data_IF_461703010264
#
_entry.id   IF_461703010264
#
_cell.length_a   1.000
_cell.length_b   1.000
_cell.length_c   1.000
_cell.angle_alpha   90.00
_cell.angle_beta   90.00
_cell.angle_gamma   90.00
#
_symmetry.space_group_name_H-M   'P 1'
#
loop_
_entity.id
_entity.type
_entity.pdbx_description
1 polymer ?
#
# COMPACT_ATOMS: atom_id res chain seq x y z
N UNK A 1 0.70 2.48 37.48
CA UNK A 1 0.15 1.17 37.12
C UNK A 1 -0.72 1.50 36.23
N UNK A 2 0.05 1.16 34.39
CA UNK A 2 -0.72 1.93 33.37
C UNK A 2 -2.01 0.37 33.08
N UNK A 3 -2.80 0.79 32.99
CA UNK A 3 -4.28 -0.30 32.77
C UNK A 3 -3.89 -0.70 31.20
N UNK A 4 -3.66 -1.87 30.66
CA UNK A 4 -3.92 -2.37 29.63
C UNK A 4 -5.03 -1.77 28.52
N UNK A 5 -4.25 -1.18 27.49
CA UNK A 5 -5.52 -1.48 26.53
C UNK A 5 -5.67 -2.56 25.93
N UNK A 6 -7.09 -3.02 26.13
CA UNK A 6 -7.88 -4.45 25.32
C UNK A 6 -7.83 -4.10 24.09
N UNK A 7 -7.19 -4.82 23.09
CA UNK A 7 -7.08 -5.02 22.05
C UNK A 7 -8.85 -5.53 21.91
N UNK A 8 -9.38 -4.05 20.91
CA UNK A 8 -10.97 -4.43 20.80
C UNK A 8 -11.07 -4.75 19.05
N UNK A 9 -11.01 -6.43 18.73
CA UNK A 9 -11.55 -6.93 17.41
C UNK A 9 -10.27 -7.07 16.84
N UNK A 10 -10.13 -8.13 16.10
CA UNK A 10 -9.27 -8.74 15.17
C UNK A 10 -8.84 -8.22 13.55
N UNK A 11 -8.92 -7.24 14.16
CA UNK A 11 -9.13 -5.97 12.62
C UNK A 11 -7.79 -5.00 12.68
N UNK A 12 -6.92 -4.95 12.06
CA UNK A 12 -5.92 -4.26 11.75
C UNK A 12 -6.41 -2.99 12.14
N UNK A 13 -5.73 -2.24 13.13
CA UNK A 13 -5.82 -0.69 13.08
C UNK A 13 -5.61 0.07 11.97
N UNK A 14 -6.26 0.58 11.71
CA UNK A 14 -5.66 2.03 10.28
C UNK A 14 -5.95 2.85 11.02
N UNK A 15 -4.85 3.60 11.17
CA UNK A 15 -4.21 4.51 12.28
C UNK A 15 -5.13 5.81 11.95
N UNK A 16 -5.07 6.48 10.15
CA UNK A 16 -5.73 7.26 9.74
C UNK A 16 -6.74 7.86 9.94
N UNK A 17 -7.98 6.50 10.04
CA UNK A 17 -9.22 6.43 10.30
C UNK A 17 -9.36 6.37 11.63
N UNK A 18 -9.05 5.62 12.70
CA UNK A 18 -9.54 5.49 13.98
C UNK A 18 -8.71 6.73 15.05
N UNK A 19 -7.82 7.01 14.28
CA UNK A 19 -7.15 8.14 15.44
C UNK A 19 -6.54 9.39 14.37
N UNK A 20 -7.53 10.06 13.61
CA UNK A 20 -6.92 11.03 12.98
C UNK A 20 -6.04 11.66 13.48
N UNK A 21 -5.92 12.51 14.46
CA UNK A 21 -5.38 13.07 15.24
C UNK A 21 -3.87 12.90 15.80
N UNK A 22 -3.39 11.18 15.39
CA UNK A 22 -2.58 10.83 16.27
C UNK A 22 -1.45 11.19 15.14
N UNK A 23 0.10 11.65 15.33
CA UNK A 23 1.18 11.46 15.40
C UNK A 23 1.66 11.02 13.42
N UNK A 24 0.65 9.30 13.86
CA UNK A 24 1.32 8.58 12.88
C UNK A 24 0.30 8.73 11.58
N UNK A 25 -0.30 9.47 11.93
CA UNK A 25 -1.89 9.97 10.83
C UNK A 25 -1.75 11.08 10.15
N UNK A 26 -0.37 11.94 10.34
CA UNK A 26 0.13 12.97 9.79
C UNK A 26 1.27 12.68 9.09
N UNK A 27 1.73 11.54 9.85
CA UNK A 27 2.93 11.05 8.73
C UNK A 27 2.55 10.36 7.56
N UNK A 28 1.19 10.00 7.15
CA UNK A 28 0.91 9.33 6.20
C UNK A 28 0.37 10.43 5.23
N UNK A 29 -0.79 11.76 6.05
CA UNK A 29 -0.78 12.81 4.70
C UNK A 29 0.07 13.66 4.74
N UNK A 30 1.53 13.55 5.10
CA UNK A 30 2.74 14.17 4.89
C UNK A 30 3.51 13.08 3.58
N UNK A 31 3.17 11.60 3.88
CA UNK A 31 3.82 10.81 2.82
C UNK A 31 2.83 10.74 1.44
N UNK A 32 1.36 11.27 1.66
CA UNK A 32 0.57 11.67 0.36
C UNK A 32 1.40 12.96 -0.39
N UNK A 33 1.78 13.96 0.59
CA UNK A 33 1.44 15.00 -0.19
C UNK A 33 3.28 15.26 -0.87
N UNK A 34 4.13 13.99 -0.26
CA UNK A 34 5.75 13.37 -1.39
C UNK A 34 5.46 13.21 -2.50
N UNK A 35 4.62 11.95 -2.10
CA UNK A 35 4.62 11.06 -3.55
C UNK A 35 3.96 12.20 -4.70
N UNK A 36 2.62 12.51 -3.84
CA UNK A 36 1.69 13.85 -5.07
C UNK A 36 3.13 15.11 -5.87
N UNK A 37 3.95 15.33 -5.23
CA UNK A 37 5.05 15.99 -5.70
C UNK A 37 6.13 15.76 -5.98
N UNK A 38 6.36 14.12 -6.17
CA UNK A 38 7.04 13.21 -7.03
C UNK A 38 7.53 13.32 -8.32
N UNK A 39 6.27 13.49 -8.91
CA UNK A 39 6.75 13.50 -10.34
C UNK A 39 6.09 14.79 -10.73
N UNK A 40 6.45 16.45 -11.16
CA UNK A 40 5.77 17.52 -11.74
C UNK A 40 5.17 17.62 -13.16
N UNK A 41 5.69 16.95 -13.77
CA UNK A 41 5.00 16.28 -15.28
C UNK A 41 4.47 15.24 -15.49
N UNK A 42 3.99 14.38 -14.85
CA UNK A 42 3.29 13.11 -14.43
C UNK A 42 2.41 13.00 -13.79
N UNK A 43 1.30 12.76 -14.22
CA UNK A 43 0.01 12.56 -13.22
C UNK A 43 0.52 10.97 -12.58
N UNK A 44 1.04 10.83 -11.25
CA UNK A 44 0.78 9.63 -10.37
C UNK A 44 -0.56 9.14 -10.46
N UNK A 45 -0.72 7.81 -11.40
CA UNK A 45 -2.19 7.68 -10.76
C UNK A 45 -2.33 6.09 -10.21
N UNK A 46 -0.81 5.05 -10.46
CA UNK A 46 -0.57 3.97 -9.52
C UNK A 46 0.83 3.85 -8.95
N UNK A 47 0.12 3.40 -7.89
CA UNK A 47 1.37 3.02 -6.57
C UNK A 47 1.36 1.86 -6.21
N UNK A 48 2.78 0.90 -6.88
CA UNK A 48 2.63 -0.22 -6.22
C UNK A 48 3.67 -0.45 -4.73
N UNK A 49 3.35 -0.90 -3.61
CA UNK A 49 4.16 -0.92 -2.44
C UNK A 49 4.57 -2.46 -2.33
N UNK A 50 6.03 -2.64 -2.19
CA UNK A 50 6.96 -3.68 -1.77
C UNK A 50 7.59 -3.26 -0.58
N UNK A 51 7.94 -4.55 -0.31
CA UNK A 51 9.11 -4.39 1.04
C UNK A 51 10.54 -5.23 0.76
N UNK A 52 11.43 -5.13 1.66
CA UNK A 52 12.72 -6.23 1.08
C UNK A 52 11.97 -7.56 1.98
N UNK A 53 11.31 -7.95 2.74
CA UNK A 53 11.16 -9.36 3.58
C UNK A 53 9.43 -9.22 3.61
N UNK A 54 9.02 -10.33 4.85
CA UNK A 54 7.96 -10.32 5.19
C UNK A 54 8.11 -9.41 6.40
N UNK A 55 6.56 -9.09 6.65
CA UNK A 55 6.37 -8.74 8.00
C UNK A 55 6.86 -6.97 8.40
N UNK A 56 7.08 -6.44 7.14
CA UNK A 56 7.73 -5.03 7.41
C UNK A 56 6.73 -4.21 7.36
N UNK A 57 5.29 -4.56 7.36
CA UNK A 57 4.14 -3.59 7.53
C UNK A 57 3.62 -3.15 6.23
N UNK A 58 4.01 -3.50 5.16
CA UNK A 58 3.69 -2.49 3.72
C UNK A 58 2.41 -2.58 3.12
N UNK A 59 1.55 -3.84 4.09
CA UNK A 59 -0.24 -3.55 3.83
C UNK A 59 -0.65 -2.90 4.77
N UNK A 60 -0.06 -2.45 5.99
CA UNK A 60 -0.27 -1.12 6.52
C UNK A 60 -0.11 -0.27 6.33
N UNK A 61 1.19 0.24 5.57
CA UNK A 61 1.27 1.25 5.27
C UNK A 61 0.46 1.72 4.04
N UNK A 62 0.00 0.43 2.72
CA UNK A 62 -0.67 0.79 1.95
C UNK A 62 -2.40 1.48 2.47
N UNK A 63 -2.67 0.49 3.33
CA UNK A 63 -3.97 0.31 3.33
C UNK A 63 -3.90 1.77 3.85
N UNK A 64 -3.53 2.26 5.18
CA UNK A 64 -3.09 4.13 5.72
C UNK A 64 -2.59 4.98 4.59
N UNK A 65 -2.08 4.98 3.53
CA UNK A 65 -1.94 5.50 2.83
C UNK A 65 -3.02 5.43 1.31
N UNK A 66 -4.04 4.92 1.32
CA UNK A 66 -5.23 4.75 1.06
C UNK A 66 -6.09 5.64 1.30
N UNK A 67 -6.08 5.43 2.75
CA UNK A 67 -7.12 6.48 3.36
C UNK A 67 -6.71 7.38 3.61
N UNK A 68 -5.38 8.06 3.46
CA UNK A 68 -4.75 9.53 3.74
C UNK A 68 -5.15 10.28 2.27
N UNK A 69 -5.01 9.53 1.43
CA UNK A 69 -5.36 9.37 -0.13
C UNK A 69 -6.94 9.71 -0.16
N UNK A 70 -7.76 9.11 0.10
CA UNK A 70 -9.36 9.22 0.29
C UNK A 70 -9.89 10.39 1.19
N UNK A 71 -8.97 11.04 2.13
CA UNK A 71 -9.48 11.49 2.91
C UNK A 71 -9.46 13.52 2.50
N UNK A 72 -8.45 13.28 1.32
CA UNK A 72 -8.22 14.67 0.27
C UNK A 72 -9.26 14.43 -0.51
N UNK A 73 -10.82 13.78 -0.89
CA UNK A 73 -11.37 13.96 -1.32
C UNK A 73 -11.19 13.13 -2.53
N UNK A 74 -10.02 12.76 -2.79
CA UNK A 74 -9.98 11.59 -4.18
C UNK A 74 -10.61 10.26 -3.97
N UNK A 75 -10.90 9.80 -5.19
CA UNK A 75 -11.32 8.49 -5.54
C UNK A 75 -10.62 7.49 -5.17
N UNK A 76 -10.24 6.72 -4.48
CA UNK A 76 -9.06 6.04 -4.54
C UNK A 76 -9.83 4.31 -4.37
N UNK A 77 -9.25 3.49 -4.98
CA UNK A 77 -9.01 2.06 -5.45
C UNK A 77 -7.61 1.19 -4.26
N UNK A 78 -7.70 0.34 -3.35
CA UNK A 78 -6.46 -0.82 -2.90
C UNK A 78 -6.84 -1.71 -3.61
N UNK A 79 -5.65 -2.04 -4.23
CA UNK A 79 -6.21 -3.67 -4.93
C UNK A 79 -4.93 -4.70 -3.92
N UNK A 80 -5.23 -5.57 -3.56
CA UNK A 80 -4.66 -6.78 -3.34
C UNK A 80 -3.97 -7.68 -4.16
N UNK A 81 -2.37 -7.18 -4.34
CA UNK A 81 -1.65 -7.95 -4.99
C UNK A 81 -0.79 -8.96 -4.36
N UNK A 82 -0.65 -8.93 -3.07
CA UNK A 82 -0.30 -10.58 -2.76
C UNK A 82 -1.24 -11.23 -2.57
N UNK A 83 -1.08 -12.15 -3.75
CA UNK A 83 -1.79 -12.84 -3.43
C UNK A 83 -1.50 -14.59 -3.41
N UNK A 84 -0.16 -14.47 -2.56
CA UNK A 84 0.21 -15.47 -1.84
C UNK A 84 0.26 -15.42 -0.23
N UNK A 85 -0.58 -14.18 0.48
CA UNK A 85 -0.73 -14.14 1.77
C UNK A 85 -1.63 -13.15 2.02
N UNK A 86 -2.43 -13.12 1.44
CA UNK A 86 -3.50 -11.90 1.45
C UNK A 86 -3.93 -11.49 3.03
N UNK A 87 -3.84 -10.05 3.07
CA UNK A 87 -4.28 -9.94 4.53
C UNK A 87 -5.40 -8.61 3.97
N UNK A 88 -5.60 -8.08 3.20
CA UNK A 88 -6.45 -6.69 2.87
C UNK A 88 -8.18 -7.02 3.77
N UNK A 89 -8.83 -8.18 3.11
CA UNK A 89 -9.50 -8.47 3.33
C UNK A 89 -10.08 -8.57 4.64
N UNK A 90 -9.44 -9.05 5.77
CA UNK A 90 -8.92 -9.14 6.86
C UNK A 90 -9.25 -7.58 7.54
N UNK A 91 -8.09 -6.87 6.93
CA UNK A 91 -8.04 -5.02 7.53
C UNK A 91 -9.29 -4.44 7.35
N UNK A 92 -10.16 -4.78 6.33
CA UNK A 92 -11.51 -3.96 6.09
C UNK A 92 -12.56 -4.69 6.05
N UNK A 93 -12.55 -6.03 6.56
CA UNK A 93 -13.24 -6.31 6.92
C UNK A 93 -14.49 -6.98 6.39
N UNK A 94 -13.57 -7.29 4.95
CA UNK A 94 -14.38 -7.47 3.78
C UNK A 94 -14.54 -9.35 3.24
N UNK A 95 -14.95 -9.79 2.33
CA UNK A 95 -14.96 -10.92 1.98
C UNK A 95 -13.96 -10.44 0.55
N UNK A 96 -12.79 -12.19 0.68
CA UNK A 96 -12.37 -12.27 -0.16
C UNK A 96 -12.68 -12.54 -1.44
N UNK A 97 -13.87 -12.80 -1.71
CA UNK A 97 -14.33 -13.31 -2.88
C UNK A 97 -15.54 -12.70 -3.55
N UNK A 98 -15.80 -12.24 -4.66
CA UNK A 98 -14.69 -12.22 -5.29
C UNK A 98 -13.28 -11.36 -5.31
N UNK A 99 -11.94 -11.93 -5.58
CA UNK A 99 -10.99 -10.95 -5.84
C UNK A 99 -10.27 -11.02 -7.15
N UNK A 100 -9.17 -10.09 -7.04
CA UNK A 100 -8.06 -9.99 -8.08
C UNK A 100 -7.38 -11.29 -8.77
N UNK A 101 -7.37 -12.43 -7.89
CA UNK A 101 -6.66 -13.59 -8.71
C UNK A 101 -8.35 -13.90 -9.74
N UNK A 102 -9.70 -13.88 -9.31
CA UNK A 102 -10.70 -14.34 -10.88
C UNK A 102 -11.17 -13.71 -11.42
N UNK A 103 -10.74 -11.89 -10.86
CA UNK A 103 -10.55 -11.04 -12.27
C UNK A 103 -9.63 -11.56 -13.38
N UNK A 104 -8.36 -11.82 -12.54
CA UNK A 104 -7.21 -12.20 -14.12
C UNK A 104 -7.33 -13.39 -14.79
N UNK A 105 -8.13 -14.71 -13.65
CA UNK A 105 -8.61 -15.63 -14.46
C UNK A 105 -10.10 -15.70 -15.51
N UNK A 106 -10.67 -14.78 -14.89
CA UNK A 106 -11.91 -14.65 -15.91
C UNK A 106 -12.48 -15.18 -15.30
N UNK A 107 -12.61 -15.08 -13.73
CA UNK A 107 -13.75 -15.96 -13.14
C UNK A 107 -14.68 -14.99 -12.56
N UNK A 108 -14.45 -13.63 -12.64
CA UNK A 108 -15.23 -13.04 -12.06
C UNK A 108 -15.32 -11.19 -13.15
N UNK A 109 -16.05 -10.28 -12.99
CA UNK A 109 -15.63 -9.21 -13.51
C UNK A 109 -14.87 -8.19 -12.75
N UNK A 110 -14.29 -7.13 -13.46
CA UNK A 110 -13.57 -6.57 -12.42
C UNK A 110 -14.32 -5.78 -11.53
N UNK A 111 -15.96 -5.09 -11.61
CA UNK A 111 -16.85 -4.77 -11.34
C UNK A 111 -17.24 -5.41 -10.04
N UNK A 112 -17.26 -6.96 -9.99
CA UNK A 112 -17.86 -7.89 -9.11
C UNK A 112 -16.61 -7.63 -8.21
N UNK A 113 -15.52 -7.38 -8.10
CA UNK A 113 -14.56 -8.23 -7.48
C UNK A 113 -14.07 -6.28 -6.66
N UNK A 114 -14.78 -5.17 -7.27
CA UNK A 114 -14.73 -3.77 -6.34
C UNK A 114 -15.91 -3.98 -5.18
N UNK A 115 -15.30 -4.09 -3.82
CA UNK A 115 -15.87 -3.78 -2.91
C UNK A 115 -15.78 -2.45 -2.16
N UNK A 116 -16.53 -1.85 -1.73
CA UNK A 116 -16.55 -0.04 -0.95
C UNK A 116 -16.42 -0.70 0.31
N UNK A 117 -15.68 0.12 0.89
CA UNK A 117 -15.03 -0.09 2.06
C UNK A 117 -15.98 0.87 3.12
N UNK A 118 -15.61 1.00 4.31
CA UNK A 118 -16.24 1.27 5.40
C UNK A 118 -15.65 2.79 5.36
N UNK A 119 -15.16 3.18 4.39
CA UNK A 119 -14.19 4.56 4.62
C UNK A 119 -14.56 5.31 3.68
N UNK A 120 -15.30 6.51 3.24
CA UNK A 120 -15.91 7.70 2.27
C UNK A 120 -14.79 7.44 1.16
N UNK A 121 -15.13 7.35 0.03
CA UNK A 121 -13.69 7.66 -0.96
C UNK A 121 -12.77 6.50 -1.16
N UNK A 122 -12.87 5.85 -0.53
CA UNK A 122 -12.00 4.32 -0.56
C UNK A 122 -12.65 3.02 -1.29
N UNK A 123 -12.06 2.42 -2.15
CA UNK A 123 -12.78 0.74 -2.23
C UNK A 123 -11.86 -0.11 -2.25
N UNK A 124 -12.08 -1.34 -2.32
CA UNK A 124 -10.89 -2.13 -2.04
C UNK A 124 -11.39 -3.19 -2.98
N UNK A 125 -10.12 -3.87 -3.59
CA UNK A 125 -10.33 -5.25 -4.32
C UNK A 125 -9.60 -5.79 -3.49
N UNK A 126 -10.18 -7.21 -2.90
CA UNK A 126 -9.63 -8.43 -2.21
C UNK A 126 -8.74 -8.85 -3.26
N UNK A 127 -7.57 -9.60 -2.72
CA UNK A 127 -6.71 -10.88 -3.43
C UNK A 127 -7.22 -11.77 -4.28
N UNK A 128 -8.94 -12.30 -3.51
CA UNK A 128 -9.53 -13.67 -4.30
C UNK A 128 -8.72 -14.97 -3.57
N UNK A 129 -9.29 -15.66 -3.97
CA UNK A 129 -8.70 -17.24 -4.05
C UNK A 129 -7.69 -17.55 -4.36
N UNK A 130 -6.33 -18.02 -3.60
CA UNK A 130 -4.69 -18.06 -3.56
C UNK A 130 -4.90 -18.86 -5.07
N UNK A 131 -4.24 -18.78 -6.14
CA UNK A 131 -3.99 -19.40 -7.62
C UNK A 131 -2.98 -19.59 -7.42
N UNK A 132 -2.97 -21.47 -8.14
CA UNK A 132 -1.41 -21.87 -8.12
C UNK A 132 0.00 -21.13 -8.67
N UNK A 133 -0.63 -20.23 -9.62
CA UNK A 133 0.84 -19.82 -10.55
C UNK A 133 0.29 -17.51 -10.27
N UNK A 134 0.65 -16.94 -9.29
CA UNK A 134 0.70 -15.94 -8.67
C UNK A 134 1.12 -14.98 -10.41
N UNK A 135 2.43 -15.08 -10.02
CA UNK A 135 3.41 -14.77 -10.77
C UNK A 135 2.89 -14.24 -12.08
N UNK A 136 2.52 -15.34 -12.42
CA UNK A 136 1.97 -15.11 -14.29
C UNK A 136 0.71 -14.49 -14.35
N UNK A 137 -0.15 -14.58 -13.51
CA UNK A 137 -0.95 -13.82 -13.18
C UNK A 137 -1.28 -12.18 -12.94
N UNK A 138 0.20 -11.95 -12.39
CA UNK A 138 0.35 -10.62 -12.11
C UNK A 138 1.44 -10.32 -12.96
N UNK A 139 1.81 -11.06 -13.99
CA UNK A 139 2.68 -10.63 -15.74
C UNK A 139 1.75 -10.35 -16.35
N UNK A 140 0.28 -10.97 -16.08
CA UNK A 140 -0.62 -10.85 -18.09
C UNK A 140 -0.61 -9.57 -17.96
N UNK A 141 -1.16 -10.25 -19.53
CA UNK A 141 -2.47 -8.80 -20.00
C UNK A 141 -3.43 -8.11 -19.39
N UNK A 142 -4.03 -8.98 -18.74
CA UNK A 142 -5.42 -8.88 -18.07
C UNK A 142 -4.99 -7.94 -17.08
N UNK A 143 -3.77 -8.11 -16.05
CA UNK A 143 -3.61 -7.13 -14.93
C UNK A 143 -3.30 -5.57 -15.76
N UNK A 144 -2.36 -5.56 -16.75
CA UNK A 144 -2.17 -4.33 -17.38
C UNK A 144 -3.89 -3.67 -17.43
N UNK A 145 -4.67 -4.38 -17.81
CA UNK A 145 -6.19 -4.13 -18.84
C UNK A 145 -7.04 -3.95 -17.27
N UNK A 146 -6.84 -4.27 -16.30
CA UNK A 146 -7.40 -4.19 -14.78
C UNK A 146 -6.91 -2.75 -14.20
N UNK A 147 -5.73 -2.69 -14.49
CA UNK A 147 -4.79 -1.28 -13.93
C UNK A 147 -5.12 -0.17 -14.84
N UNK A 148 -5.43 -0.38 -16.29
CA UNK A 148 -5.89 0.80 -16.97
C UNK A 148 -7.36 0.98 -17.10
N UNK A 149 -7.51 0.15 -16.57
CA UNK A 149 -9.46 0.60 -16.41
C UNK A 149 -9.83 1.26 -14.71
N UNK A 150 -9.28 0.52 -13.64
CA UNK A 150 -9.00 1.68 -12.32
C UNK A 150 -8.38 2.51 -12.96
N UNK A 151 -7.23 3.29 -13.29
CA UNK A 151 -7.18 4.52 -13.71
C UNK A 151 -8.06 5.80 -13.96
N UNK A 152 -8.85 4.90 -14.94
CA UNK A 152 -9.88 5.75 -15.87
C UNK A 152 -11.15 6.37 -14.73
N UNK A 153 -11.06 5.11 -13.71
CA UNK A 153 -12.37 5.26 -12.84
C UNK A 153 -11.97 5.82 -11.81
N UNK A 154 -10.74 6.05 -10.93
CA UNK A 154 -10.61 6.24 -9.80
C UNK A 154 -8.53 7.09 -10.01
N UNK A 155 -8.71 8.40 -9.19
CA UNK A 155 -8.00 8.88 -9.18
C UNK A 155 -6.42 8.83 -8.60
N UNK A 156 -6.59 7.94 -7.60
CA UNK A 156 -5.31 6.80 -7.69
C UNK A 156 -5.79 5.67 -7.15
N UNK A 157 -4.91 4.56 -7.75
CA UNK A 157 -4.62 3.45 -7.84
C UNK A 157 -3.56 2.71 -6.75
N UNK A 158 -3.75 2.53 -5.64
CA UNK A 158 -2.76 1.52 -4.42
C UNK A 158 -2.73 -0.08 -4.89
N UNK A 159 -2.00 -0.45 -5.17
CA UNK A 159 -1.26 -1.62 -4.99
C UNK A 159 -0.72 -2.18 -3.61
N UNK A 160 -0.91 -3.16 -2.91
CA UNK A 160 -0.25 -3.69 -2.13
C UNK A 160 0.14 -5.09 -2.57
N UNK A 161 1.19 -5.06 -3.05
CA UNK A 161 2.22 -6.11 -3.31
C UNK A 161 3.05 -6.83 -2.64
N UNK A 162 4.16 -8.02 -2.97
CA UNK A 162 4.88 -9.07 -2.27
C UNK A 162 6.22 -8.30 -1.82
N UNK A 163 6.86 -9.25 -0.63
CA UNK A 163 8.47 -8.84 -0.58
C UNK A 163 8.99 -9.33 -2.04
N UNK A 164 9.93 -7.96 -2.28
CA UNK A 164 10.38 -8.17 -3.62
C UNK A 164 12.03 -9.40 -3.39
N UNK A 165 12.30 -9.41 -2.30
CA UNK A 165 13.42 -10.50 -2.54
C UNK A 165 12.85 -12.40 -2.10
N UNK A 166 11.86 -11.98 -1.56
CA UNK A 166 11.24 -13.78 -1.24
C UNK A 166 10.79 -14.03 -3.28
N UNK A 167 10.08 -13.23 -3.60
CA UNK A 167 9.28 -13.94 -4.80
C UNK A 167 9.22 -12.42 -5.89
N UNK A 168 9.02 -12.94 -7.04
CA UNK A 168 9.63 -12.25 -7.79
C UNK A 168 8.60 -11.29 -8.38
N UNK A 169 6.96 -11.70 -7.78
CA UNK A 169 5.66 -11.08 -8.09
C UNK A 169 5.66 -9.10 -8.36
N UNK A 170 6.94 -8.89 -7.40
CA UNK A 170 6.36 -6.98 -7.42
C UNK A 170 7.08 -6.68 -8.36
N UNK A 171 8.56 -7.84 -8.95
CA UNK A 171 9.27 -7.06 -9.61
C UNK A 171 8.73 -7.16 -11.30
N UNK A 172 7.73 -8.12 -11.38
CA UNK A 172 6.61 -8.25 -12.94
C UNK A 172 6.08 -7.48 -13.13
N UNK A 173 5.89 -6.70 -11.73
CA UNK A 173 4.76 -5.65 -11.99
C UNK A 173 5.03 -4.36 -11.99
N UNK A 174 6.63 -4.04 -12.48
CA UNK A 174 6.99 -2.56 -12.12
C UNK A 174 7.11 -2.14 -13.27
N UNK A 175 6.52 -2.70 -14.71
CA UNK A 175 6.41 -1.64 -15.82
C UNK A 175 5.04 -1.84 -15.79
N UNK A 176 3.96 -2.19 -14.63
CA UNK A 176 2.74 -1.62 -14.96
C UNK A 176 1.79 -0.70 -14.26
N UNK A 177 2.67 -0.33 -13.78
CA UNK A 177 2.61 1.16 -12.50
C UNK A 177 3.65 2.19 -12.75
N UNK A 178 2.70 3.93 -12.24
CA UNK A 178 3.41 4.71 -12.49
C UNK A 178 4.51 4.78 -11.37
N UNK A 179 4.61 3.92 -10.51
CA UNK A 179 5.85 4.21 -9.45
C UNK A 179 5.51 3.57 -8.74
N UNK A 180 6.39 2.93 -7.78
CA UNK A 180 7.36 1.50 -6.76
C UNK A 180 7.40 2.53 -5.44
N UNK A 181 7.23 2.03 -4.27
CA UNK A 181 7.56 2.86 -3.02
C UNK A 181 7.98 1.37 -2.16
N UNK A 182 9.57 1.71 -1.61
CA UNK A 182 9.62 -0.13 -0.90
C UNK A 182 9.74 0.39 0.85
N UNK A 183 9.21 -0.01 1.23
CA UNK A 183 8.63 -0.25 2.91
C UNK A 183 9.72 -1.15 3.28
N UNK A 184 11.03 -0.29 4.21
CA UNK A 184 11.53 -0.63 5.03
C UNK A 184 11.32 -0.72 6.48
N UNK A 185 11.27 -1.96 7.00
CA UNK A 185 11.31 -2.12 8.69
C UNK A 185 12.25 -1.88 9.53
N UNK A 186 12.18 -0.46 10.26
CA UNK A 186 13.03 -0.25 10.88
C UNK A 186 13.77 -1.27 12.00
N UNK A 187 14.75 -1.41 12.16
CA UNK A 187 15.64 -2.59 13.04
C UNK A 187 15.43 -3.79 12.94
N UNK A 188 14.53 -3.78 11.49
CA UNK A 188 14.24 -5.20 11.03
C UNK A 188 14.80 -5.89 9.98
N UNK A 189 15.27 -4.89 9.03
CA UNK A 189 15.97 -5.13 7.83
C UNK A 189 17.57 -4.98 7.84
N UNK A 190 18.29 -5.74 7.83
CA UNK A 190 19.89 -5.28 7.51
C UNK A 190 19.63 -4.73 6.42
N UNK A 191 21.09 -3.20 6.41
CA UNK A 191 21.08 -2.71 5.31
C UNK A 191 21.71 -3.46 3.63
N UNK A 192 21.97 -4.15 3.69
CA UNK A 192 22.17 -5.51 2.80
C UNK A 192 21.20 -5.71 1.77
N UNK A 193 20.25 -6.10 2.95
CA UNK A 193 19.00 -6.83 2.23
C UNK A 193 18.15 -5.59 1.75
N UNK A 194 17.97 -4.22 2.08
CA UNK A 194 17.80 -3.26 1.58
C UNK A 194 18.32 -2.75 0.42
N UNK A 195 18.95 -2.78 0.12
CA UNK A 195 20.07 -2.48 -0.92
C UNK A 195 19.70 -3.82 -2.19
N UNK A 196 19.62 -4.72 -1.49
CA UNK A 196 19.38 -5.92 -2.71
C UNK A 196 18.30 -5.98 -3.23
N UNK A 197 17.15 -5.70 -2.50
CA UNK A 197 15.85 -5.40 -2.65
C UNK A 197 15.60 -4.08 -3.72
N UNK A 198 16.19 -2.86 -3.29
CA UNK A 198 16.56 -1.84 -4.46
C UNK A 198 16.96 -2.60 -5.86
N UNK A 199 18.37 -2.86 -6.10
CA UNK A 199 18.93 -3.94 -6.67
C UNK A 199 17.93 -4.16 -7.73
N UNK A 200 17.17 -5.17 -7.09
CA UNK A 200 16.04 -6.00 -7.63
C UNK A 200 15.02 -5.01 -8.38
N UNK A 201 14.93 -4.47 -7.81
CA UNK A 201 13.53 -3.35 -8.68
C UNK A 201 14.30 -2.42 -9.62
N UNK A 202 15.61 -1.68 -9.51
CA UNK A 202 16.14 -1.46 -10.62
C UNK A 202 16.45 -2.27 -11.63
N UNK A 203 17.30 -3.78 -11.72
CA UNK A 203 16.96 -4.59 -12.44
C UNK A 203 15.82 -4.66 -13.14
N UNK A 204 14.51 -4.63 -12.52
CA UNK A 204 13.28 -4.89 -13.52
C UNK A 204 13.20 -3.45 -13.66
N UNK A 205 13.68 -2.33 -14.31
CA UNK A 205 13.36 -1.03 -14.81
C UNK A 205 12.36 -0.27 -13.82
N UNK A 206 12.39 -0.95 -12.41
CA UNK A 206 10.98 0.03 -11.49
C UNK A 206 11.19 1.57 -11.39
N UNK A 207 10.25 2.18 -11.81
CA UNK A 207 10.23 3.68 -11.49
C UNK A 207 10.04 3.81 -9.93
N UNK A 208 11.55 3.98 -9.42
CA UNK A 208 11.39 3.37 -7.63
C UNK A 208 11.34 5.49 -7.11
N UNK A 209 10.20 5.33 -6.63
CA UNK A 209 9.92 7.23 -5.91
C UNK A 209 9.97 7.13 -4.76
N UNK A 210 10.50 6.21 -4.17
CA UNK A 210 11.34 6.50 -2.99
C UNK A 210 11.03 5.16 -1.62
N UNK A 211 11.77 5.60 -0.75
CA UNK A 211 11.89 4.53 1.07
C UNK A 211 10.80 5.18 1.84
N UNK A 212 9.88 4.21 2.46
CA UNK A 212 9.49 4.12 3.63
C UNK A 212 10.21 3.50 4.80
N UNK A 213 10.16 4.29 5.66
CA UNK A 213 11.06 3.74 6.86
C UNK A 213 10.20 3.31 7.89
N UNK A 214 9.14 2.03 7.91
CA UNK A 214 8.31 1.80 8.87
C UNK A 214 8.60 1.27 10.26
N UNK A 215 7.65 1.63 11.18
CA UNK A 215 7.98 0.93 12.92
C UNK A 215 9.05 1.62 13.33
N UNK A 216 9.38 2.62 13.26
CA UNK A 216 10.77 3.66 13.84
C UNK A 216 9.83 4.20 15.27
N UNK A 217 10.85 3.61 15.81
CA UNK A 217 10.52 3.90 17.65
C UNK A 217 11.07 5.29 17.67
N UNK A 218 10.28 6.46 17.77
CA UNK A 218 10.74 7.56 18.72
C UNK A 218 10.85 7.53 19.88
N UNK A 219 11.96 8.41 20.65
CA UNK A 219 12.16 8.84 22.17
C UNK A 219 10.75 9.94 22.07
N UNK A 220 10.41 9.69 23.22
CA UNK A 220 9.41 10.66 23.42
C UNK A 220 9.61 12.92 23.02
N UNK A 221 11.26 12.74 23.22
CA UNK A 221 11.95 14.12 22.73
C UNK A 221 11.44 14.49 21.63
N UNK A 222 11.34 13.69 20.58
CA UNK A 222 11.53 13.61 19.26
C UNK A 222 10.31 13.22 18.79
N UNK A 223 8.89 13.20 19.39
CA UNK A 223 7.79 13.29 19.08
C UNK A 223 6.99 15.17 19.33
N UNK A 224 7.72 15.50 19.99
CA UNK A 224 7.09 16.98 20.23
C UNK A 224 8.26 17.59 19.32
N UNK A 225 9.67 17.57 18.82
CA UNK A 225 10.10 18.38 17.98
C UNK A 225 9.50 18.00 16.36
N UNK A 226 8.63 16.30 15.80
CA UNK A 226 8.14 16.36 15.10
C UNK A 226 6.73 17.34 14.87
N UNK A 227 6.25 17.42 16.01
CA UNK A 227 4.42 18.15 16.38
C UNK A 227 4.88 19.73 16.13
N UNK A 228 5.77 20.05 16.67
CA UNK A 228 6.14 21.97 16.39
C UNK A 228 6.42 22.23 14.97
N UNK A 229 7.85 20.88 14.54
CA UNK A 229 8.14 21.57 13.31
C UNK A 229 6.84 21.51 12.06
N UNK A 230 5.89 20.81 12.29
CA UNK A 230 5.00 20.70 11.70
C UNK A 230 3.64 21.64 11.13
N UNK A 231 3.83 22.39 13.00
CA UNK A 231 3.01 23.80 12.61
C UNK A 231 3.67 24.74 12.39
N UNK A 232 4.98 24.99 12.34
CA UNK A 232 5.97 26.16 11.86
C UNK A 232 5.69 26.50 10.15
N UNK A 233 5.14 25.00 9.66
CA UNK A 233 5.42 25.13 8.18
C UNK A 233 3.98 25.33 8.07
N UNK A 234 2.92 25.75 8.50
CA UNK A 234 1.54 25.96 7.89
C UNK A 234 1.11 27.16 8.14
N UNK A 235 1.92 28.05 8.38
CA UNK A 235 1.49 29.29 8.27
C UNK A 235 2.21 29.89 6.74
#
# INVERSE_FOLDING_TARGET
MRKGRKQENGRARLIVHDDPKAVGSEAFRTLRTNLQFTSPDQDLKSILLTSAGPGEGKSTVSANLAVAWSQSGAKVVLVGCDLRKPVLHEMFSIRNVPGLSAVLSGAASLKDAIVSSNIPGLDVIPAGPLPPNPAELLQSKAMVSVIEELEKSYDMVILDGTPVIAVTDAAVMANQVDGIVLVIGSNQVPREMALQAKNLLEQAQAKLLGVIMNKVKFKESNMYYYYYNEVDQAQ
#
